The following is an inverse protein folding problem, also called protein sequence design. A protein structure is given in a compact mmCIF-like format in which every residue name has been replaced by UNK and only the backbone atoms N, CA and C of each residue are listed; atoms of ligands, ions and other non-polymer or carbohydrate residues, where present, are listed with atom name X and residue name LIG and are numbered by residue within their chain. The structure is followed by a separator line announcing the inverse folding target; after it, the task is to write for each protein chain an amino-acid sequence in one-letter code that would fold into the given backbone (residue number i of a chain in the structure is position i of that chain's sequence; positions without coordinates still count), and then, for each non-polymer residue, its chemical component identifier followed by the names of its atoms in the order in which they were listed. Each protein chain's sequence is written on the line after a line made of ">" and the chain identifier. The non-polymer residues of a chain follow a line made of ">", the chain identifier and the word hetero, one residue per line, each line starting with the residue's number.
data_IF_180342317842
#
_entry.id   IF_180342317842
#
_cell.length_a   1.000
_cell.length_b   1.000
_cell.length_c   1.000
_cell.angle_alpha   90.00
_cell.angle_beta   90.00
_cell.angle_gamma   90.00
#
_symmetry.space_group_name_H-M   'P 1'
#
loop_
_entity.id
_entity.type
_entity.pdbx_description
1 polymer ?
#
# COMPACT_ATOMS: atom_id res chain seq x y z
N UNK A 1 -22.67 -45.03 6.96
CA UNK A 1 -22.38 -43.92 7.47
C UNK A 1 -21.05 -43.21 8.10
N UNK A 2 -20.63 -42.59 6.87
CA UNK A 2 -19.07 -42.14 7.10
C UNK A 2 -19.25 -41.14 8.52
N UNK A 3 -18.39 -41.35 9.22
CA UNK A 3 -17.81 -40.58 10.37
C UNK A 3 -16.93 -39.42 10.06
N UNK A 4 -17.22 -38.28 9.47
CA UNK A 4 -16.77 -37.14 9.63
C UNK A 4 -15.95 -36.73 10.95
N UNK A 5 -14.43 -37.00 10.84
CA UNK A 5 -13.62 -37.13 12.22
C UNK A 5 -13.07 -35.34 12.62
N UNK A 6 -13.57 -35.15 13.79
CA UNK A 6 -14.38 -34.06 14.05
C UNK A 6 -12.29 -33.08 13.83
N UNK A 7 -11.24 -34.01 14.08
CA UNK A 7 -10.07 -32.93 13.62
C UNK A 7 -10.25 -32.16 12.29
N UNK A 8 -10.82 -32.64 11.45
CA UNK A 8 -10.73 -31.58 10.28
C UNK A 8 -11.84 -30.49 10.21
N UNK A 9 -12.75 -30.05 11.23
CA UNK A 9 -13.50 -29.12 11.35
C UNK A 9 -12.55 -28.43 12.15
N UNK A 10 -11.75 -28.98 13.20
CA UNK A 10 -11.23 -27.52 13.73
C UNK A 10 -9.80 -27.12 13.17
N UNK A 11 -9.44 -27.72 12.16
CA UNK A 11 -8.46 -27.72 11.86
C UNK A 11 -8.60 -26.13 10.60
N UNK A 12 -10.11 -26.47 9.64
CA UNK A 12 -10.81 -25.73 9.24
C UNK A 12 -11.19 -24.06 9.74
N UNK A 13 -11.14 -24.53 11.33
CA UNK A 13 -11.59 -23.14 11.92
C UNK A 13 -10.55 -22.57 12.00
N UNK A 14 -8.99 -22.94 12.67
CA UNK A 14 -8.21 -22.60 12.46
C UNK A 14 -7.40 -21.72 11.13
N UNK A 15 -7.56 -22.06 10.22
CA UNK A 15 -6.90 -21.82 8.95
C UNK A 15 -8.05 -20.24 8.61
N UNK A 16 -9.15 -20.17 8.89
CA UNK A 16 -10.04 -19.35 9.10
C UNK A 16 -9.14 -18.13 9.61
N UNK A 17 -8.99 -17.70 10.71
CA UNK A 17 -8.67 -17.54 11.81
C UNK A 17 -7.55 -16.58 11.30
N UNK A 18 -6.42 -16.91 10.74
CA UNK A 18 -5.14 -16.13 10.50
C UNK A 18 -5.69 -14.96 8.76
N UNK A 19 -6.65 -15.17 7.93
CA UNK A 19 -6.74 -14.57 6.54
C UNK A 19 -7.51 -12.99 6.89
N UNK A 20 -7.35 -12.66 7.77
CA UNK A 20 -8.09 -10.97 7.84
C UNK A 20 -6.60 -10.09 8.01
N UNK A 21 -5.46 -10.59 7.13
CA UNK A 21 -4.68 -8.92 6.61
C UNK A 21 -5.90 -7.78 6.69
N UNK A 22 -5.86 -7.21 7.37
CA UNK A 22 -6.50 -6.30 7.62
C UNK A 22 -5.62 -4.67 7.11
N UNK A 23 -5.81 -4.93 5.63
CA UNK A 23 -5.43 -4.19 4.98
C UNK A 23 -6.66 -3.48 4.64
N UNK A 24 -6.59 -1.93 4.98
CA UNK A 24 -7.39 -0.72 4.74
C UNK A 24 -7.05 0.09 3.43
N UNK A 25 -8.05 0.81 2.65
CA UNK A 25 -7.46 2.06 1.88
C UNK A 25 -7.25 2.79 2.74
N UNK A 26 -6.80 3.78 2.17
CA UNK A 26 -6.29 4.85 2.63
C UNK A 26 -7.27 5.55 2.90
N UNK A 27 -7.62 6.57 3.90
CA UNK A 27 -8.38 7.69 4.16
C UNK A 27 -7.95 8.87 4.16
N UNK A 28 -8.88 9.98 3.80
CA UNK A 28 -8.35 11.33 2.89
C UNK A 28 -7.52 12.39 3.79
N UNK A 29 -7.50 11.72 5.28
CA UNK A 29 -6.42 12.22 6.54
C UNK A 29 -5.29 11.57 6.41
N UNK A 30 -5.21 10.46 5.95
CA UNK A 30 -4.10 9.95 5.53
C UNK A 30 -3.19 10.22 4.24
N UNK A 31 -3.74 10.46 3.22
CA UNK A 31 -3.45 10.88 1.92
C UNK A 31 -2.94 12.50 2.24
N UNK A 32 -3.42 13.53 2.74
CA UNK A 32 -2.89 14.78 3.49
C UNK A 32 -1.35 14.33 4.05
N UNK A 33 -1.50 13.45 4.90
CA UNK A 33 -0.76 13.57 5.80
C UNK A 33 0.69 12.46 5.10
N UNK A 34 0.30 12.08 4.20
CA UNK A 34 1.74 11.57 2.90
C UNK A 34 1.65 12.21 2.10
N UNK A 35 0.93 13.18 1.59
CA UNK A 35 1.80 14.38 0.48
C UNK A 35 2.31 14.90 1.61
N UNK A 36 2.26 15.75 2.83
CA UNK A 36 3.17 16.52 3.33
C UNK A 36 4.43 15.64 4.02
N UNK A 37 4.32 14.60 4.27
CA UNK A 37 5.51 13.70 4.32
C UNK A 37 6.31 13.65 3.16
N UNK A 38 6.01 13.49 2.29
CA UNK A 38 6.60 13.31 0.88
C UNK A 38 7.42 14.50 0.66
N UNK A 39 6.39 15.78 0.47
CA UNK A 39 7.60 17.22 0.14
C UNK A 39 8.82 17.22 1.06
N UNK A 40 9.21 16.20 2.43
CA UNK A 40 9.86 15.96 3.11
C UNK A 40 11.27 15.11 2.88
N UNK A 41 10.90 14.31 1.91
CA UNK A 41 11.67 13.36 1.50
C UNK A 41 12.97 13.88 0.51
N UNK A 42 14.07 13.13 0.67
CA UNK A 42 14.88 13.42 -0.43
C UNK A 42 15.25 13.08 -1.21
N UNK A 43 14.87 13.87 -2.52
CA UNK A 43 14.95 13.26 -4.06
C UNK A 43 13.25 12.77 -4.32
N UNK A 44 12.39 12.58 -3.62
CA UNK A 44 11.33 12.25 -3.95
C UNK A 44 10.54 13.64 -5.07
N UNK A 45 9.67 13.29 -6.02
CA UNK A 45 8.84 14.23 -6.88
C UNK A 45 7.87 14.67 -6.07
N UNK A 46 7.16 15.84 -6.29
CA UNK A 46 6.39 16.24 -6.10
C UNK A 46 5.02 15.54 -6.28
N UNK A 47 4.27 15.41 -5.22
CA UNK A 47 2.94 14.94 -5.59
C UNK A 47 1.35 15.73 -5.66
N UNK A 48 1.32 15.05 -7.36
CA UNK A 48 0.16 15.66 -7.95
C UNK A 48 -0.90 15.55 -7.40
N UNK A 49 -1.18 13.82 -7.36
CA UNK A 49 -2.15 13.06 -7.07
C UNK A 49 -2.09 11.58 -6.48
N UNK A 50 -2.79 11.67 -5.45
CA UNK A 50 -2.37 9.58 -4.73
C UNK A 50 -3.69 9.21 -5.42
N UNK A 51 -3.34 8.04 -6.54
CA UNK A 51 -4.18 7.33 -7.53
C UNK A 51 -4.75 5.99 -6.42
N UNK A 52 -4.29 5.66 -5.73
CA UNK A 52 -4.46 4.44 -4.97
C UNK A 52 -3.53 4.55 -3.73
N UNK A 53 -3.82 3.41 -2.15
CA UNK A 53 -2.71 3.40 -1.47
C UNK A 53 -3.85 2.46 -0.49
N UNK A 54 -3.05 1.39 0.22
CA UNK A 54 -3.91 0.58 1.53
C UNK A 54 -2.73 1.21 2.60
N UNK A 55 -3.41 0.79 3.75
CA UNK A 55 -2.54 0.76 4.87
C UNK A 55 -2.39 -0.30 5.50
N UNK A 56 -2.08 -1.52 6.26
CA UNK A 56 -1.36 -2.48 6.66
C UNK A 56 -0.90 -2.02 8.67
N UNK A 57 -1.38 -2.97 9.27
CA UNK A 57 -0.99 -2.69 10.38
C UNK A 57 -0.74 -3.93 11.04
N UNK A 58 0.66 -3.98 11.21
CA UNK A 58 0.80 -5.54 11.93
C UNK A 58 1.69 -4.86 13.41
N UNK A 59 1.14 -5.24 14.34
CA UNK A 59 1.75 -5.22 15.82
C UNK A 59 2.07 -3.71 16.03
N UNK A 60 3.37 -3.13 16.42
CA UNK A 60 3.80 -1.68 16.57
C UNK A 60 3.97 -1.03 14.64
N UNK A 61 3.85 -2.16 13.56
CA UNK A 61 4.33 -0.80 12.37
C UNK A 61 3.46 -0.80 12.07
N UNK A 62 3.34 0.33 10.76
CA UNK A 62 1.63 0.81 10.06
C UNK A 62 2.90 1.09 9.03
N UNK A 63 2.66 0.49 8.06
CA UNK A 63 2.65 0.49 6.68
C UNK A 63 1.90 1.31 5.37
N UNK A 64 2.24 1.92 4.86
CA UNK A 64 1.61 2.55 3.79
C UNK A 64 2.14 2.44 2.45
N UNK A 65 1.56 1.75 1.85
CA UNK A 65 1.88 1.71 0.21
C UNK A 65 0.91 2.34 -0.62
N UNK A 66 1.45 2.95 -1.43
CA UNK A 66 0.32 3.93 -2.44
C UNK A 66 1.35 4.48 -3.67
N UNK A 67 0.40 4.39 -4.79
CA UNK A 67 0.72 4.82 -6.21
C UNK A 67 0.74 6.60 -5.98
N UNK A 68 1.62 7.46 -6.52
CA UNK A 68 0.78 8.96 -6.45
C UNK A 68 1.81 9.08 -8.02
N UNK A 69 0.83 10.13 -8.65
CA UNK A 69 1.37 11.19 -10.02
C UNK A 69 2.27 12.01 -9.53
N UNK A 70 3.81 12.19 -10.33
CA UNK A 70 4.30 13.70 -10.14
C UNK A 70 3.82 14.31 -11.12
N UNK A 71 4.23 15.75 -11.21
CA UNK A 71 3.92 16.63 -12.29
C UNK A 71 4.91 16.52 -13.44
N UNK A 72 5.46 15.49 -13.87
CA UNK A 72 6.35 15.30 -14.88
C UNK A 72 5.81 14.18 -15.44
N UNK A 73 4.40 13.59 -14.91
CA UNK A 73 3.56 12.50 -15.58
C UNK A 73 4.19 11.13 -15.54
N UNK A 74 5.01 11.17 -14.43
CA UNK A 74 5.77 9.62 -14.22
C UNK A 74 4.57 9.23 -13.21
N UNK A 75 4.54 8.04 -12.95
CA UNK A 75 4.12 7.07 -11.62
C UNK A 75 5.03 6.72 -11.10
N UNK A 76 4.71 7.16 -9.31
CA UNK A 76 5.52 6.52 -8.48
C UNK A 76 4.69 5.43 -7.11
N UNK A 77 5.90 4.33 -7.33
CA UNK A 77 5.36 3.48 -5.81
C UNK A 77 6.32 4.04 -5.06
N UNK A 78 5.45 4.20 -3.73
CA UNK A 78 6.03 4.39 -2.41
C UNK A 78 5.40 3.56 -1.69
N UNK A 79 6.36 3.44 -0.44
CA UNK A 79 6.34 2.93 0.67
C UNK A 79 6.65 3.74 2.19
N UNK A 80 5.53 3.99 2.92
CA UNK A 80 6.05 4.34 3.92
C UNK A 80 5.68 3.32 5.01
N UNK A 81 6.55 3.53 6.19
CA UNK A 81 6.62 2.69 7.12
C UNK A 81 7.00 3.46 8.89
N UNK A 82 5.75 3.34 9.55
CA UNK A 82 5.58 3.78 10.80
C UNK A 82 5.85 2.91 11.82
N UNK A 83 7.17 2.41 12.38
CA UNK A 83 7.10 2.06 13.74
C UNK A 83 7.09 2.24 15.24
N UNK A 84 6.51 2.15 15.69
CA UNK A 84 6.39 2.84 17.30
C UNK A 84 7.15 1.63 18.19
N UNK A 85 7.96 2.11 18.62
CA UNK A 85 8.80 1.34 19.86
C UNK A 85 8.02 1.25 21.11
N UNK A 86 8.32 0.37 22.29
CA UNK A 86 8.19 0.05 23.19
C UNK A 86 7.98 1.79 24.27
N UNK A 87 8.62 2.48 24.44
CA UNK A 87 8.88 3.71 24.37
C UNK A 87 8.24 4.90 23.91
N UNK A 88 7.00 4.62 22.57
CA UNK A 88 6.44 5.73 22.25
C UNK A 88 7.45 6.12 20.79
N UNK A 89 8.79 5.86 20.86
CA UNK A 89 9.82 6.20 19.95
C UNK A 89 9.36 5.82 18.76
N UNK A 90 8.91 6.84 17.47
CA UNK A 90 8.86 6.76 16.20
C UNK A 90 9.48 6.55 15.21
N UNK A 91 10.06 5.23 14.48
CA UNK A 91 10.87 5.69 13.39
C UNK A 91 10.13 5.51 12.22
N UNK A 92 10.73 5.93 11.00
CA UNK A 92 9.95 5.98 9.98
C UNK A 92 10.92 5.57 8.79
N UNK A 93 10.54 5.18 8.25
CA UNK A 93 11.50 4.26 6.62
C UNK A 93 10.43 4.86 5.65
N UNK A 94 11.05 5.74 4.38
CA UNK A 94 10.28 5.83 3.59
C UNK A 94 11.07 4.69 2.13
N UNK A 95 10.41 4.72 1.02
CA UNK A 95 11.14 4.27 -0.09
C UNK A 95 9.99 4.40 -1.64
N UNK A 96 10.96 5.31 -2.20
CA UNK A 96 10.11 5.30 -3.62
C UNK A 96 10.56 4.88 -4.84
N UNK A 97 9.89 4.56 -5.89
CA UNK A 97 10.62 4.32 -7.10
C UNK A 97 9.45 4.46 -8.09
N UNK A 98 9.84 5.26 -8.92
CA UNK A 98 9.38 6.27 -10.14
C UNK A 98 9.24 5.07 -10.86
N UNK A 99 8.02 5.08 -11.78
CA UNK A 99 8.70 4.39 -12.92
C UNK A 99 7.74 5.25 -14.27
N UNK A 100 8.93 6.20 -15.31
CA UNK A 100 8.28 6.64 -16.19
C UNK A 100 7.32 5.40 -17.04
N UNK A 101 6.01 5.60 -16.98
CA UNK A 101 5.61 4.70 -17.82
C UNK A 101 5.63 5.02 -19.39
N UNK A 102 5.72 4.01 -20.23
CA UNK A 102 6.01 4.73 -21.45
C UNK A 102 4.75 4.54 -22.14
N UNK A 103 4.24 6.17 -22.66
CA UNK A 103 3.45 6.52 -23.32
C UNK A 103 2.65 5.24 -24.80
N UNK A 104 1.97 4.24 -24.37
CA UNK A 104 1.20 3.73 -25.06
C UNK A 104 0.46 4.23 -26.37
N UNK A 105 1.53 4.83 -27.63
CA UNK A 105 1.22 5.25 -28.80
C UNK A 105 -0.72 4.16 -28.56
N UNK A 106 -1.84 4.87 -29.15
CA UNK A 106 -2.79 4.56 -29.86
C UNK A 106 -2.86 3.71 -30.84
N UNK A 107 -2.42 2.64 -30.60
CA UNK A 107 -2.25 1.48 -31.99
C UNK A 107 -3.79 2.02 -32.75
N UNK A 108 -3.12 3.03 -34.13
CA UNK A 108 -4.62 3.49 -34.92
C UNK A 108 -5.42 2.29 -35.19
N UNK A 109 -6.77 2.25 -34.80
CA UNK A 109 -7.99 1.34 -35.28
C UNK A 109 -8.07 1.88 -36.82
N UNK A 110 -7.60 0.51 -37.64
CA UNK A 110 -7.56 0.11 -38.98
C UNK A 110 -9.22 -0.26 -39.17
N UNK A 111 -10.34 1.05 -39.43
CA UNK A 111 -11.41 0.70 -40.22
C UNK A 111 -11.29 0.39 -41.41
N UNK A 112 -11.26 -1.11 -41.28
CA UNK A 112 -11.96 -1.77 -42.50
C UNK A 112 -13.56 -1.28 -43.02
#
# INVERSE_FOLDING_TARGET
>A
MGYSNPIWVVILFVFAWFATFDSRPLTDKQVTMLTRNIDKWDSAPKVEAICEGKVWRKDNVTTFKFKYDSPSGALCDAEYKIKVDQNNAKMTQHKFECTEIPIKEPEEADFD
#
